data_IF_305128720820
#
_entry.id   IF_305128720820
#
_cell.length_a   1.000
_cell.length_b   1.000
_cell.length_c   1.000
_cell.angle_alpha   90.00
_cell.angle_beta   90.00
_cell.angle_gamma   90.00
#
_symmetry.space_group_name_H-M   'P 1'
#
loop_
_entity.id
_entity.type
_entity.pdbx_description
1 polymer ?
#
# COMPACT_ATOMS: atom_id res chain seq x y z
N UNK A 1 -26.15 -7.42 5.89
CA UNK A 1 -24.82 -6.54 6.17
C UNK A 1 -23.00 -6.20 6.18
N UNK A 2 -22.84 -7.09 6.89
CA UNK A 2 -21.38 -7.08 6.98
C UNK A 2 -20.44 -7.29 6.03
N UNK A 3 -21.44 -8.90 5.28
CA UNK A 3 -21.26 -9.28 4.23
C UNK A 3 -21.32 -8.34 2.69
N UNK A 4 -22.08 -7.58 2.45
CA UNK A 4 -22.39 -6.51 1.88
C UNK A 4 -21.20 -5.54 2.37
N UNK A 5 -21.37 -4.85 3.56
CA UNK A 5 -20.29 -3.93 3.32
C UNK A 5 -18.75 -4.26 3.10
N UNK A 6 -18.45 -5.83 3.00
CA UNK A 6 -17.31 -6.14 2.64
C UNK A 6 -16.51 -6.35 1.42
N UNK A 7 -17.90 -6.72 0.57
CA UNK A 7 -18.18 -6.96 -0.86
C UNK A 7 -18.30 -5.44 -1.52
N UNK A 8 -18.30 -4.44 -0.47
CA UNK A 8 -18.51 -2.68 -1.19
C UNK A 8 -16.98 -2.46 -1.20
N UNK A 9 -16.35 -2.80 0.22
CA UNK A 9 -14.60 -2.89 0.38
C UNK A 9 -13.88 -3.48 -0.79
N UNK A 10 -14.30 -4.94 -0.39
CA UNK A 10 -13.85 -5.34 -2.18
C UNK A 10 -13.66 -4.68 -3.19
N UNK A 11 -14.78 -4.50 -3.87
CA UNK A 11 -14.85 -3.23 -4.97
C UNK A 11 -14.05 -2.32 -4.87
N UNK A 12 -14.12 -1.94 -4.05
CA UNK A 12 -13.25 -0.25 -4.11
C UNK A 12 -12.08 -0.77 -4.06
N UNK A 13 -11.26 -1.26 -3.03
CA UNK A 13 -9.77 -2.11 -3.10
C UNK A 13 -9.58 -2.30 -4.45
N UNK A 14 -10.20 -3.15 -4.99
CA UNK A 14 -10.24 -3.34 -6.80
C UNK A 14 -9.83 -2.38 -7.53
N UNK A 15 -10.56 -1.74 -7.17
CA UNK A 15 -10.38 -0.10 -8.00
C UNK A 15 -9.00 0.61 -7.77
N UNK A 16 -8.36 0.72 -6.34
CA UNK A 16 -7.51 1.12 -6.09
C UNK A 16 -6.36 0.34 -7.07
N UNK A 17 -6.16 -0.85 -6.78
CA UNK A 17 -5.13 -1.70 -7.24
C UNK A 17 -5.40 -1.54 -8.73
N UNK A 18 -6.59 -1.40 -9.86
CA UNK A 18 -6.34 -1.16 -10.39
C UNK A 18 -5.59 0.33 -11.28
N UNK A 19 -6.25 1.49 -10.49
CA UNK A 19 -5.27 2.74 -11.40
C UNK A 19 -4.16 2.03 -10.59
N UNK A 20 -3.55 1.56 -9.04
CA UNK A 20 -2.04 1.58 -9.33
C UNK A 20 -1.18 0.84 -10.16
N UNK A 21 -1.97 -0.30 -11.00
CA UNK A 21 -1.33 -1.12 -11.93
C UNK A 21 -1.28 0.02 -13.49
N UNK A 22 -2.47 0.74 -13.51
CA UNK A 22 -1.81 1.72 -14.90
C UNK A 22 -0.88 2.72 -14.61
N UNK A 23 -0.76 3.92 -13.07
CA UNK A 23 0.33 4.15 -12.59
C UNK A 23 1.52 3.69 -12.72
N UNK A 24 1.69 2.20 -12.06
CA UNK A 24 2.92 1.19 -12.70
C UNK A 24 3.82 1.37 -13.44
N UNK A 25 2.63 0.93 -14.47
CA UNK A 25 2.72 0.04 -15.74
C UNK A 25 3.53 1.60 -16.80
N UNK A 26 2.84 2.93 -16.79
CA UNK A 26 2.95 3.86 -17.14
C UNK A 26 4.48 4.60 -16.61
N UNK A 27 4.46 4.32 -15.58
CA UNK A 27 5.95 4.39 -15.29
C UNK A 27 7.27 3.97 -14.55
N UNK A 28 6.99 2.92 -15.26
CA UNK A 28 7.62 1.70 -14.78
C UNK A 28 9.00 1.55 -15.87
N UNK A 29 9.63 2.29 -16.65
CA UNK A 29 10.83 3.28 -17.33
C UNK A 29 11.52 4.05 -16.48
N UNK A 30 10.62 4.85 -15.82
CA UNK A 30 11.33 6.42 -15.43
C UNK A 30 11.85 5.74 -14.08
N UNK A 31 13.37 6.52 -14.13
CA UNK A 31 14.57 6.19 -13.41
C UNK A 31 14.58 7.01 -11.99
N UNK A 32 14.28 6.50 -10.74
CA UNK A 32 13.96 7.34 -9.57
C UNK A 32 14.97 7.11 -8.60
N UNK A 33 15.40 7.99 -7.79
CA UNK A 33 16.46 7.77 -6.81
C UNK A 33 15.35 6.89 -5.34
N UNK A 34 15.79 5.82 -5.35
CA UNK A 34 15.15 4.62 -4.03
C UNK A 34 15.99 5.49 -2.85
N UNK A 35 15.18 5.12 -1.46
CA UNK A 35 15.72 5.45 -0.15
C UNK A 35 15.99 4.38 0.72
N UNK A 36 16.61 4.29 1.09
CA UNK A 36 16.56 3.36 2.72
C UNK A 36 17.29 3.84 3.78
N UNK A 37 16.43 4.21 4.65
CA UNK A 37 16.57 4.34 6.35
C UNK A 37 16.69 6.53 5.85
N UNK A 38 15.35 6.55 4.72
CA UNK A 38 15.28 7.92 4.08
C UNK A 38 16.45 8.44 3.47
N UNK A 39 17.59 7.89 3.52
CA UNK A 39 18.71 8.19 2.99
C UNK A 39 18.80 7.68 1.26
N UNK A 40 19.29 8.07 0.05
CA UNK A 40 19.63 7.93 -0.82
C UNK A 40 20.40 6.82 -1.17
N UNK A 41 19.89 5.98 -1.91
CA UNK A 41 19.98 4.46 -1.97
C UNK A 41 20.53 4.24 -3.79
N UNK A 42 20.55 3.47 -4.25
CA UNK A 42 20.45 3.03 -5.59
C UNK A 42 19.41 2.75 -6.44
N UNK A 43 19.06 3.59 -7.86
CA UNK A 43 18.18 3.95 -8.27
C UNK A 43 16.92 2.62 -8.91
N UNK A 44 15.91 2.86 -8.72
CA UNK A 44 14.75 2.31 -9.25
C UNK A 44 14.05 3.27 -9.95
N UNK A 45 12.58 2.55 -10.01
CA UNK A 45 11.65 3.27 -11.04
C UNK A 45 10.37 3.98 -10.24
N UNK A 46 9.90 4.68 -10.92
CA UNK A 46 8.55 5.17 -10.24
C UNK A 46 7.74 4.27 -10.32
N UNK A 47 7.61 3.30 -11.45
CA UNK A 47 6.16 2.26 -11.27
C UNK A 47 7.10 1.24 -10.77
N UNK A 48 8.19 0.56 -10.63
CA UNK A 48 8.74 -0.18 -9.45
C UNK A 48 8.01 -0.11 -7.94
N UNK A 49 8.05 1.22 -7.79
CA UNK A 49 8.10 1.81 -6.49
C UNK A 49 6.26 1.58 -6.21
N UNK A 50 5.70 1.73 -7.29
CA UNK A 50 4.13 1.83 -7.00
C UNK A 50 3.78 0.09 -7.35
N UNK A 51 4.61 -0.51 -7.43
CA UNK A 51 4.23 -2.04 -7.25
C UNK A 51 4.39 -2.43 -5.20
N UNK A 52 5.22 -1.80 -5.03
CA UNK A 52 5.10 -1.78 -3.26
C UNK A 52 4.11 -1.45 -2.79
N UNK A 53 3.01 -0.64 -3.19
CA UNK A 53 1.78 -0.46 -2.44
C UNK A 53 0.76 -1.58 -2.99
N UNK A 54 0.69 -1.64 -4.58
CA UNK A 54 -0.13 -2.49 -4.99
C UNK A 54 0.29 -3.87 -4.41
N UNK A 55 1.52 -4.39 -3.99
CA UNK A 55 1.75 -5.54 -3.15
C UNK A 55 0.88 -5.82 -1.98
N UNK A 56 1.16 -4.22 -1.08
CA UNK A 56 0.34 -4.59 0.30
C UNK A 56 -1.18 -4.96 0.00
N UNK A 57 -1.75 -3.74 -0.75
CA UNK A 57 -3.04 -3.83 -1.13
C UNK A 57 -3.87 -5.83 -1.49
N UNK A 58 -2.69 -6.38 -2.58
CA UNK A 58 -2.92 -7.41 -2.95
C UNK A 58 -3.13 -8.56 -1.78
N UNK A 59 -2.50 -8.26 -0.87
CA UNK A 59 -2.49 -9.03 0.86
C UNK A 59 -3.71 -9.33 1.02
N UNK A 60 -4.12 -7.55 1.21
CA UNK A 60 -5.27 -7.49 2.16
C UNK A 60 -6.66 -7.81 0.88
N UNK A 61 -6.30 -7.84 0.29
CA UNK A 61 -7.34 -8.51 -0.99
C UNK A 61 -7.58 -10.17 -0.75
N UNK A 62 -6.97 -10.51 -0.89
CA UNK A 62 -6.40 -12.32 -0.28
C UNK A 62 -7.10 -12.85 0.86
N UNK A 63 -6.52 -11.64 1.81
CA UNK A 63 -6.98 -11.70 3.37
C UNK A 63 -8.41 -11.72 3.48
N UNK A 64 -9.26 -10.46 2.80
CA UNK A 64 -10.58 -9.80 3.11
C UNK A 64 -11.27 -11.11 1.73
N UNK A 65 -11.04 -11.53 0.65
CA UNK A 65 -11.40 -12.69 0.10
C UNK A 65 -11.67 -13.88 0.94
N UNK A 66 -10.58 -14.74 1.69
CA UNK A 66 -10.37 -15.19 2.93
C UNK A 66 -11.70 -15.41 4.04
N UNK A 67 -11.94 -13.98 4.49
CA UNK A 67 -13.03 -13.67 5.21
C UNK A 67 -13.94 -14.21 4.75
N UNK A 68 -14.60 -13.51 3.44
CA UNK A 68 -15.53 -13.22 2.61
C UNK A 68 -16.16 -14.99 2.26
N UNK A 69 -15.44 -15.78 2.39
CA UNK A 69 -15.19 -17.13 1.84
C UNK A 69 -15.97 -18.08 3.15
N UNK A 70 -15.57 -17.61 4.29
CA UNK A 70 -15.52 -18.11 5.63
C UNK A 70 -16.31 -17.68 6.21
N UNK A 71 -17.49 -16.55 5.72
CA UNK A 71 -18.68 -16.01 6.92
C UNK A 71 -19.75 -17.09 6.65
N UNK A 72 -20.35 -17.56 7.98
CA UNK A 72 -21.45 -18.00 8.32
C UNK A 72 -22.27 -17.68 9.24
N UNK A 73 -23.69 -17.80 8.99
CA UNK A 73 -25.19 -17.14 9.89
C UNK A 73 -25.05 -17.70 11.18
N UNK A 74 -25.18 -17.39 11.90
CA UNK A 74 -25.76 -17.85 13.43
C UNK A 74 -26.84 -19.15 13.15
N UNK A 75 -27.36 -18.78 12.51
CA UNK A 75 -28.15 -19.51 12.51
C UNK A 75 -29.84 -19.73 13.81
N UNK A 76 -30.96 -21.05 13.56
CA UNK A 76 -31.79 -20.26 14.60
C UNK A 76 -31.33 -21.32 16.02
N UNK A 77 -30.71 -21.01 16.87
CA UNK A 77 -30.50 -22.10 17.90
C UNK A 77 -31.15 -21.97 19.22
N UNK A 78 -32.03 -20.89 19.45
CA UNK A 78 -32.34 -20.27 20.65
C UNK A 78 -31.90 -19.27 21.51
N UNK A 79 -32.31 -19.54 22.79
CA UNK A 79 -31.91 -18.71 24.09
C UNK A 79 -30.12 -18.80 24.45
N UNK A 80 -29.91 -19.87 23.97
CA UNK A 80 -28.57 -20.59 25.29
C UNK A 80 -28.01 -21.27 23.90
N UNK A 81 -28.58 -21.63 22.45
CA UNK A 81 -28.15 -22.20 21.14
C UNK A 81 -28.16 -23.61 21.52
N UNK A 82 -29.04 -24.16 22.22
CA UNK A 82 -29.75 -25.72 22.52
C UNK A 82 -30.73 -26.21 21.20
N UNK A 83 -31.54 -25.50 20.76
CA UNK A 83 -32.37 -25.14 19.98
C UNK A 83 -33.89 -26.29 20.84
N UNK A 84 -33.82 -26.34 22.34
CA UNK A 84 -34.56 -26.57 23.09
C UNK A 84 -35.86 -26.84 22.80
N UNK A 85 -36.96 -25.68 22.22
CA UNK A 85 -37.78 -25.25 21.70
C UNK A 85 -38.22 -25.74 20.45
N UNK A 86 -37.03 -26.18 19.62
CA UNK A 86 -37.57 -26.85 18.47
C UNK A 86 -37.68 -28.60 18.65
N UNK A 87 -36.92 -28.66 19.79
CA UNK A 87 -36.64 -30.42 20.12
C UNK A 87 -38.09 -31.12 20.89
N UNK A 88 -38.63 -29.90 21.57
CA UNK A 88 -39.97 -29.71 22.12
C UNK A 88 -40.88 -29.89 20.70
N UNK A 89 -41.06 -28.80 19.94
CA UNK A 89 -41.91 -28.73 19.02
C UNK A 89 -41.89 -29.92 17.72
N UNK A 90 -41.29 -30.40 17.80
CA UNK A 90 -40.93 -31.39 16.82
C UNK A 90 -40.83 -32.90 17.19
N UNK A 91 -41.75 -33.10 18.59
CA UNK A 91 -41.53 -34.31 19.28
C UNK A 91 -40.04 -35.29 19.31
N UNK A 92 -38.77 -34.63 19.13
CA UNK A 92 -37.52 -35.21 19.32
C UNK A 92 -36.69 -35.21 18.13
N UNK A 93 -37.53 -35.03 17.47
CA UNK A 93 -37.20 -35.45 15.64
C UNK A 93 -36.01 -34.52 15.26
N UNK A 94 -34.81 -35.18 15.62
CA UNK A 94 -33.03 -34.22 15.24
C UNK A 94 -33.40 -34.25 13.93
N UNK A 95 -33.56 -35.21 12.99
CA UNK A 95 -33.42 -35.04 11.49
C UNK A 95 -33.83 -34.26 11.25
N UNK A 96 -35.27 -33.58 11.48
CA UNK A 96 -36.19 -32.18 11.02
C UNK A 96 -35.74 -31.21 11.47
N UNK A 97 -35.34 -31.22 12.88
CA UNK A 97 -34.15 -30.24 13.53
C UNK A 97 -32.77 -29.47 12.56
N UNK A 98 -32.13 -30.76 12.20
CA UNK A 98 -30.91 -30.48 11.78
C UNK A 98 -31.32 -29.81 9.93
N UNK A 99 -32.41 -29.72 9.53
CA UNK A 99 -32.48 -28.83 8.10
C UNK A 99 -32.50 -27.50 8.49
N UNK A 100 -32.88 -26.68 9.63
CA UNK A 100 -33.43 -25.59 9.93
C UNK A 100 -32.16 -24.59 9.50
N UNK A 101 -30.94 -25.11 10.12
CA UNK A 101 -29.94 -24.16 9.60
C UNK A 101 -29.35 -24.20 8.31
N UNK A 102 -29.46 -25.13 7.66
CA UNK A 102 -29.32 -25.19 5.85
C UNK A 102 -30.11 -25.13 4.85
N UNK A 103 -31.52 -24.37 5.33
CA UNK A 103 -32.85 -24.08 4.99
C UNK A 103 -32.86 -22.54 5.50
N UNK A 104 -32.22 -21.83 6.64
CA UNK A 104 -32.16 -20.51 6.79
C UNK A 104 -30.84 -19.78 5.78
N UNK A 105 -29.21 -21.27 5.69
CA UNK A 105 -28.62 -20.49 5.09
C UNK A 105 -28.53 -20.00 3.54
N UNK A 106 -29.52 -21.43 3.18
CA UNK A 106 -29.87 -21.26 1.75
C UNK A 106 -30.23 -19.92 1.13
N UNK A 107 -31.55 -19.77 1.86
CA UNK A 107 -32.55 -18.66 1.59
C UNK A 107 -32.31 -17.47 2.01
N UNK A 108 -30.94 -17.46 2.64
CA UNK A 108 -30.22 -15.96 3.12
C UNK A 108 -28.58 -15.87 2.65
N UNK A 109 -28.61 -16.53 1.39
CA UNK A 109 -27.56 -16.87 0.45
C UNK A 109 -26.19 -17.32 1.05
N UNK A 110 -25.99 -17.64 1.97
CA UNK A 110 -24.68 -18.28 2.83
C UNK A 110 -24.84 -19.21 2.67
N UNK A 111 -23.27 -19.93 2.66
CA UNK A 111 -22.73 -21.67 2.46
C UNK A 111 -23.22 -22.11 3.43
N UNK A 112 -23.47 -22.14 5.03
CA UNK A 112 -23.48 -22.52 6.31
C UNK A 112 -23.87 -21.64 6.91
N UNK A 113 -24.35 -22.43 8.46
CA UNK A 113 -24.52 -21.63 9.58
C UNK A 113 -23.13 -22.36 10.50
N UNK A 114 -23.34 -21.34 11.47
CA UNK A 114 -21.78 -22.01 12.54
C UNK A 114 -22.48 -23.40 13.58
N UNK A 115 -21.48 -24.01 13.29
CA UNK A 115 -22.25 -25.92 14.04
C UNK A 115 -23.03 -25.41 15.85
N UNK A 116 -22.37 -24.36 16.11
CA UNK A 116 -22.39 -23.74 17.22
C UNK A 116 -22.56 -22.71 18.04
N UNK A 117 -23.17 -22.34 18.78
CA UNK A 117 -22.97 -20.66 19.30
C UNK A 117 -24.01 -20.82 20.28
N UNK A 118 -23.92 -19.81 21.09
CA UNK A 118 -24.89 -19.57 22.44
C UNK A 118 -26.09 -18.95 21.70
N UNK A 119 -26.53 -17.56 22.76
CA UNK A 119 -27.42 -16.72 22.13
C UNK A 119 -27.31 -15.91 20.84
N UNK A 120 -25.88 -15.62 20.88
CA UNK A 120 -25.23 -14.93 19.52
C UNK A 120 -24.02 -15.95 18.83
N UNK A 121 -23.89 -15.31 17.39
CA UNK A 121 -22.50 -15.68 17.39
C UNK A 121 -21.66 -15.42 17.56
N UNK A 122 -20.52 -16.20 17.68
CA UNK A 122 -19.13 -15.49 18.07
C UNK A 122 -18.43 -14.01 17.97
N UNK A 123 -18.30 -13.72 18.78
CA UNK A 123 -18.05 -12.23 18.70
C UNK A 123 -16.33 -11.90 17.73
N UNK A 124 -15.72 -13.31 18.07
CA UNK A 124 -14.66 -13.38 16.96
C UNK A 124 -14.60 -13.01 15.58
N UNK A 125 -15.89 -13.30 15.55
CA UNK A 125 -16.27 -12.68 13.98
C UNK A 125 -16.53 -11.41 13.64
N UNK A 126 -16.71 -10.44 14.17
CA UNK A 126 -16.40 -8.93 14.63
C UNK A 126 -15.09 -8.59 14.28
N UNK A 127 -13.91 -9.60 15.20
CA UNK A 127 -12.53 -9.23 14.95
C UNK A 127 -11.84 -9.52 14.18
N UNK A 128 -12.25 -10.39 13.35
CA UNK A 128 -11.92 -10.73 11.88
C UNK A 128 -11.95 -9.94 11.03
N UNK A 129 -13.39 -9.61 11.24
CA UNK A 129 -13.77 -8.68 10.05
C UNK A 129 -12.64 -7.42 10.29
N UNK A 130 -13.03 -6.68 11.44
CA UNK A 130 -12.22 -5.49 12.23
C UNK A 130 -10.83 -5.64 11.77
N UNK A 131 -9.85 -6.81 11.83
CA UNK A 131 -8.84 -6.83 11.90
C UNK A 131 -8.84 -6.61 9.93
N UNK A 132 -9.08 -7.14 8.95
CA UNK A 132 -9.10 -6.74 7.52
C UNK A 132 -9.30 -5.40 7.05
N UNK A 133 -10.02 -4.73 7.70
CA UNK A 133 -10.16 -3.49 7.80
C UNK A 133 -9.19 -2.64 8.12
N UNK A 134 -8.67 -3.38 9.01
CA UNK A 134 -7.11 -2.80 10.15
C UNK A 134 -5.75 -2.61 8.84
N UNK A 135 -5.82 -3.82 8.59
CA UNK A 135 -4.87 -4.51 7.56
C UNK A 135 -4.97 -3.59 6.08
N UNK A 136 -6.07 -3.56 5.51
CA UNK A 136 -6.32 -2.20 4.39
C UNK A 136 -5.90 -1.32 5.04
N UNK A 137 -6.46 -0.17 5.87
CA UNK A 137 -6.05 0.88 6.90
C UNK A 137 -4.35 1.19 7.28
N UNK A 138 -3.86 0.42 7.09
CA UNK A 138 -2.24 0.09 7.35
C UNK A 138 -1.48 0.32 5.79
N UNK A 139 -2.00 -0.48 5.00
CA UNK A 139 -1.42 -0.44 3.75
C UNK A 139 -2.14 1.43 3.19
N UNK A 140 -2.80 1.66 3.00
CA UNK A 140 -3.50 2.92 2.92
C UNK A 140 -2.74 4.09 3.51
N UNK A 141 -1.90 3.88 4.90
CA UNK A 141 -1.28 4.41 5.66
C UNK A 141 -0.18 4.65 5.63
N UNK A 142 0.52 3.68 5.01
CA UNK A 142 2.21 3.45 4.49
C UNK A 142 2.03 4.42 2.61
N UNK A 143 1.05 3.97 1.87
CA UNK A 143 0.82 4.86 0.50
C UNK A 143 1.02 6.09 1.06
N UNK A 144 -0.03 6.53 1.40
CA UNK A 144 -0.46 8.23 1.90
C UNK A 144 1.40 8.40 2.43
N UNK A 145 1.42 8.10 3.29
CA UNK A 145 3.41 8.20 3.93
C UNK A 145 3.80 8.52 2.80
N UNK A 146 4.19 7.73 1.58
CA UNK A 146 5.30 8.05 0.40
C UNK A 146 4.99 8.81 -0.22
N UNK A 147 3.38 9.07 -0.21
CA UNK A 147 3.26 9.84 -0.59
C UNK A 147 3.45 11.28 -0.77
N UNK A 148 3.15 11.75 0.56
CA UNK A 148 3.75 12.75 1.53
C UNK A 148 5.13 13.15 1.36
N UNK A 149 5.67 11.89 1.62
CA UNK A 149 7.15 12.39 1.74
C UNK A 149 7.73 12.94 -0.14
N UNK A 150 6.93 12.19 -0.90
CA UNK A 150 7.67 12.36 -2.00
C UNK A 150 7.30 13.85 -3.00
N UNK A 151 5.90 14.10 -2.39
CA UNK A 151 5.47 15.70 -2.40
C UNK A 151 6.36 16.64 -2.17
N UNK A 152 6.75 16.39 -0.86
CA UNK A 152 8.06 17.07 -0.35
C UNK A 152 9.01 17.55 -0.55
N UNK A 153 9.60 16.17 -1.81
CA UNK A 153 10.45 15.86 -2.82
C UNK A 153 10.36 17.24 -3.61
N UNK A 154 8.97 17.43 -4.20
CA UNK A 154 8.72 17.56 -5.34
C UNK A 154 8.58 16.28 -6.62
N UNK A 155 8.81 15.87 -5.95
CA UNK A 155 9.09 14.49 -7.07
C UNK A 155 8.04 13.42 -7.81
N UNK A 156 6.60 13.93 -7.12
CA UNK A 156 5.20 13.33 -7.18
C UNK A 156 4.51 13.77 -6.07
N UNK A 157 3.55 14.33 -6.23
CA UNK A 157 2.32 15.33 -5.92
C UNK A 157 0.67 14.46 -6.32
N UNK A 158 0.03 14.31 -4.96
CA UNK A 158 -1.60 14.03 -5.25
C UNK A 158 -1.78 15.42 -6.31
N UNK A 159 -3.38 14.69 -6.62
CA UNK A 159 -4.45 15.74 -7.47
C UNK A 159 -4.46 17.19 -6.87
N UNK A 160 -4.06 18.16 -7.39
CA UNK A 160 -5.16 19.40 -6.97
C UNK A 160 -6.08 20.24 -8.00
N UNK A 161 -7.10 20.32 -7.47
CA UNK A 161 -7.97 20.77 -8.46
C UNK A 161 -8.22 22.30 -8.71
N UNK A 162 -8.13 22.99 -9.41
CA UNK A 162 -8.41 24.57 -10.08
C UNK A 162 -8.82 25.24 -8.86
N UNK A 163 -9.83 24.70 -8.27
CA UNK A 163 -10.47 25.34 -7.34
C UNK A 163 -9.59 25.63 -5.67
N UNK A 164 -9.01 24.43 -5.75
CA UNK A 164 -8.69 24.24 -4.62
C UNK A 164 -7.80 25.07 -3.84
N UNK A 165 -8.08 26.09 -2.71
CA UNK A 165 -6.96 26.85 -1.96
C UNK A 165 -6.13 26.10 -1.27
N UNK A 166 -4.36 26.39 -1.44
CA UNK A 166 -3.19 25.11 -0.47
C UNK A 166 -3.38 25.99 0.18
N UNK A 167 -3.07 27.48 0.52
CA UNK A 167 -2.79 27.76 1.72
C UNK A 167 -3.25 29.69 1.45
N UNK A 168 -3.84 30.45 2.48
CA UNK A 168 -4.07 31.33 2.44
C UNK A 168 -2.78 32.44 2.47
N UNK A 169 -1.30 31.83 2.76
CA UNK A 169 -0.48 32.89 2.95
C UNK A 169 0.69 32.67 1.38
N UNK A 170 0.32 31.80 1.25
CA UNK A 170 1.59 31.03 0.18
C UNK A 170 0.65 30.35 -1.20
N UNK A 171 0.44 31.49 -2.04
CA UNK A 171 -0.37 30.53 -3.26
C UNK A 171 -0.36 29.50 -4.29
N UNK A 172 1.36 29.39 -4.44
CA UNK A 172 2.07 28.06 -4.70
C UNK A 172 2.00 26.87 -4.05
N UNK A 173 1.78 27.25 -2.81
CA UNK A 173 1.97 26.04 -1.57
C UNK A 173 1.23 24.88 -2.02
N UNK A 174 1.29 23.33 -2.26
CA UNK A 174 0.40 22.69 -2.49
C UNK A 174 0.36 21.65 -0.97
N UNK A 175 -0.23 21.74 -0.81
CA UNK A 175 -0.54 20.27 0.81
C UNK A 175 -1.01 19.45 0.64
N UNK A 176 -0.58 17.84 0.97
CA UNK A 176 -0.95 16.93 0.49
C UNK A 176 -2.36 16.76 1.75
N UNK A 177 -3.20 16.94 1.78
CA UNK A 177 -4.42 17.32 2.51
C UNK A 177 -5.03 15.56 2.69
N UNK A 178 -5.56 15.55 1.20
CA UNK A 178 -6.26 13.96 0.88
C UNK A 178 -5.40 12.84 1.77
N UNK A 179 -3.68 13.20 1.23
CA UNK A 179 -2.63 12.51 1.98
C UNK A 179 -2.93 12.05 3.57
N UNK A 180 -2.66 13.66 3.94
CA UNK A 180 -3.08 13.36 5.42
C UNK A 180 -4.40 12.87 5.87
N UNK A 181 -5.69 13.29 5.50
CA UNK A 181 -6.83 12.35 6.04
C UNK A 181 -6.18 10.99 6.08
N UNK A 182 -6.24 10.75 4.48
CA UNK A 182 -5.62 9.19 4.29
C UNK A 182 -5.31 8.72 6.18
N UNK A 183 -4.08 8.70 5.95
CA UNK A 183 -3.17 8.78 7.06
C UNK A 183 -3.87 9.17 8.45
N UNK A 184 -4.77 9.80 9.22
CA UNK A 184 -5.92 10.08 10.12
C UNK A 184 -6.70 9.22 10.39
N UNK A 185 -7.13 8.85 9.28
CA UNK A 185 -8.57 7.74 9.26
C UNK A 185 -7.94 6.45 9.46
N UNK A 186 -6.77 6.28 8.66
CA UNK A 186 -6.33 5.02 8.93
C UNK A 186 -5.89 4.54 10.29
N UNK A 187 -5.20 5.29 11.31
CA UNK A 187 -4.96 5.40 12.51
C UNK A 187 -6.44 5.01 13.43
N UNK A 188 -7.25 6.04 13.14
CA UNK A 188 -8.28 5.46 13.72
C UNK A 188 -9.26 3.99 13.71
N UNK A 189 -9.26 3.49 11.90
CA UNK A 189 -9.21 2.49 12.11
C UNK A 189 -8.55 1.51 12.69
N UNK A 190 -7.53 1.37 12.74
CA UNK A 190 -5.90 0.29 13.60
C UNK A 190 -6.61 0.13 15.16
N UNK A 191 -6.82 1.45 15.53
CA UNK A 191 -7.12 1.90 16.92
C UNK A 191 -8.32 0.47 17.30
N UNK A 192 -9.49 1.26 16.22
CA UNK A 192 -11.18 0.50 16.68
C UNK A 192 -11.27 -0.53 16.51
N UNK A 193 -10.20 -1.47 15.65
CA UNK A 193 -10.15 -2.96 15.73
C UNK A 193 -10.19 -3.79 16.61
N UNK A 194 -9.38 -2.57 17.82
CA UNK A 194 -8.80 -3.54 18.89
C UNK A 194 -10.47 -3.28 19.88
N UNK A 195 -11.47 -3.23 19.66
CA UNK A 195 -12.55 -3.06 20.09
C UNK A 195 -13.68 -4.14 20.12
N UNK A 196 -13.60 -4.68 18.67
CA UNK A 196 -14.04 -6.43 18.79
C UNK A 196 -13.38 -7.60 19.63
N UNK A 197 -11.68 -6.92 19.37
CA UNK A 197 -10.48 -7.89 19.97
C UNK A 197 -11.33 -8.25 21.72
N UNK A 198 -11.22 -6.77 22.12
CA UNK A 198 -11.37 -7.04 23.25
C UNK A 198 -12.98 -7.54 23.98
N UNK A 199 -14.06 -7.20 22.97
CA UNK A 199 -15.49 -7.34 23.42
C UNK A 199 -15.56 -9.07 23.52
N UNK A 200 -14.41 -9.66 22.39
CA UNK A 200 -14.76 -11.06 22.12
C UNK A 200 -14.00 -11.49 23.28
N UNK A 201 -13.09 -11.09 23.91
CA UNK A 201 -12.24 -11.47 25.06
C UNK A 201 -13.14 -11.93 26.38
N UNK A 202 -13.78 -10.75 26.10
CA UNK A 202 -14.92 -10.32 27.93
C UNK A 202 -16.10 -11.08 28.04
N UNK A 203 -16.59 -11.94 26.64
CA UNK A 203 -18.10 -12.19 26.68
C UNK A 203 -18.07 -13.38 27.82
N UNK A 204 -19.18 -13.46 28.61
CA UNK A 204 -19.17 -14.84 29.43
C UNK A 204 -20.18 -15.20 28.82
N UNK A 205 -20.23 -16.98 28.81
CA UNK A 205 -20.74 -17.36 28.74
C UNK A 205 -21.52 -17.70 27.51
N UNK A 206 -23.20 -18.08 27.60
CA UNK A 206 -23.83 -17.95 26.38
C UNK A 206 -23.86 -17.00 25.89
N UNK A 207 -24.09 -16.03 26.92
CA UNK A 207 -24.61 -14.13 26.52
C UNK A 207 -24.05 -13.84 27.73
N UNK A 208 -23.31 -12.32 27.35
CA UNK A 208 -23.31 -10.78 28.27
C UNK A 208 -23.43 -9.80 27.31
N UNK A 209 -24.40 -8.65 27.56
CA UNK A 209 -24.44 -7.59 26.99
C UNK A 209 -23.87 -6.68 27.12
N UNK A 210 -22.63 -6.48 27.15
CA UNK A 210 -21.75 -5.82 27.03
C UNK A 210 -21.07 -5.05 25.42
N UNK A 211 -21.01 -6.36 24.75
CA UNK A 211 -21.20 -6.25 23.72
C UNK A 211 -21.92 -5.49 22.22
N UNK A 212 -22.74 -5.02 23.06
CA UNK A 212 -24.14 -4.63 22.25
C UNK A 212 -23.90 -2.96 21.71
N UNK A 213 -23.34 -2.08 22.57
CA UNK A 213 -23.19 -0.79 22.28
C UNK A 213 -22.49 -0.39 21.46
N UNK A 214 -21.11 -1.26 21.87
CA UNK A 214 -19.81 -0.97 21.63
C UNK A 214 -19.68 -1.43 20.43
N UNK A 215 -20.01 -2.42 19.70
CA UNK A 215 -20.06 -3.27 18.25
C UNK A 215 -21.06 -2.44 17.45
N UNK A 216 -21.82 -1.84 17.88
CA UNK A 216 -22.90 -1.16 16.74
C UNK A 216 -22.42 0.32 16.78
N UNK A 217 -21.23 0.64 17.36
CA UNK A 217 -20.28 2.12 17.12
C UNK A 217 -18.76 1.29 16.51
N UNK A 218 -18.12 0.91 16.96
CA UNK A 218 -16.79 0.08 16.24
C UNK A 218 -17.08 -0.45 14.68
N UNK A 219 -17.66 -1.17 14.71
CA UNK A 219 -18.14 -1.61 13.64
C UNK A 219 -18.40 -0.77 12.32
N UNK A 220 -19.85 -0.21 12.58
CA UNK A 220 -19.75 0.63 11.79
C UNK A 220 -18.89 1.74 11.31
N UNK A 221 -18.36 2.55 12.37
CA UNK A 221 -17.61 3.50 11.78
C UNK A 221 -15.91 3.07 11.32
N UNK A 222 -15.93 1.69 11.70
CA UNK A 222 -14.14 0.93 10.86
C UNK A 222 -14.92 0.92 9.35
N UNK A 223 -16.08 0.71 9.24
CA UNK A 223 -16.75 0.15 7.75
C UNK A 223 -16.94 1.74 6.99
N UNK A 224 -17.35 2.80 7.61
CA UNK A 224 -17.33 3.98 7.21
C UNK A 224 -16.10 4.81 6.66
N UNK A 225 -15.23 4.52 7.98
CA UNK A 225 -13.88 4.95 7.87
C UNK A 225 -12.87 4.57 7.02
N UNK A 226 -13.36 3.11 6.54
CA UNK A 226 -12.41 2.66 5.20
C UNK A 226 -13.30 2.70 4.04
N UNK A 227 -14.33 2.44 3.72
CA UNK A 227 -14.97 3.31 2.73
C UNK A 227 -14.38 4.79 1.95
N UNK A 228 -14.23 6.13 3.40
CA UNK A 228 -13.90 6.85 2.63
C UNK A 228 -11.94 6.98 2.64
N UNK A 229 -11.65 5.92 3.22
CA UNK A 229 -9.85 5.71 3.18
C UNK A 229 -9.89 5.44 1.26
N UNK A 230 -10.52 4.36 0.73
CA UNK A 230 -10.83 4.03 -0.43
C UNK A 230 -11.19 5.02 -1.32
N UNK A 231 -11.94 5.81 -1.08
CA UNK A 231 -12.31 6.55 -2.25
C UNK A 231 -11.07 7.75 -2.35
N UNK A 232 -10.46 8.33 -0.98
CA UNK A 232 -9.19 8.94 -1.02
C UNK A 232 -8.52 8.45 -2.25
N UNK A 233 -8.06 7.23 -1.80
CA UNK A 233 -6.97 6.47 -2.05
C UNK A 233 -6.96 5.96 -3.86
N UNK A 234 -8.22 6.30 -4.20
CA UNK A 234 -8.49 6.13 -5.97
C UNK A 234 -8.34 7.17 -6.23
N UNK A 235 -9.10 8.38 -5.57
CA UNK A 235 -8.59 10.07 -6.15
C UNK A 235 -7.70 10.12 -6.35
N UNK A 236 -6.71 9.77 -5.35
CA UNK A 236 -5.39 10.03 -5.11
C UNK A 236 -4.36 9.46 -6.22
N UNK A 237 -4.42 8.16 -6.45
CA UNK A 237 -4.04 7.48 -7.58
C UNK A 237 -4.15 7.93 -9.08
N UNK A 238 -5.62 8.06 -8.67
CA UNK A 238 -6.01 8.35 -10.19
C UNK A 238 -5.34 9.31 -10.72
N UNK A 239 -4.99 10.81 -9.59
CA UNK A 239 -4.88 12.02 -10.19
C UNK A 239 -3.30 12.17 -9.85
N UNK A 240 -2.20 11.05 -9.41
CA UNK A 240 -0.67 11.34 -9.17
C UNK A 240 0.15 12.84 -10.10
N UNK A 241 0.38 13.40 -9.79
CA UNK A 241 1.39 13.84 -10.68
C UNK A 241 2.97 13.60 -10.92
N UNK A 242 3.43 13.48 -11.74
CA UNK A 242 4.82 13.02 -11.34
C UNK A 242 5.61 13.84 -12.37
N UNK A 243 6.32 14.95 -11.54
CA UNK A 243 7.72 15.56 -12.12
C UNK A 243 8.66 15.11 -12.78
N UNK A 244 8.89 14.29 -13.92
CA UNK A 244 10.55 13.59 -14.08
C UNK A 244 11.43 14.27 -14.31
N UNK A 245 11.53 15.95 -14.84
CA UNK A 245 12.59 16.85 -14.47
C UNK A 245 13.18 17.12 -13.15
N UNK A 246 12.51 17.08 -12.24
CA UNK A 246 12.61 17.24 -10.58
C UNK A 246 13.54 15.87 -10.18
N UNK A 247 12.88 15.22 -10.13
CA UNK A 247 13.33 13.11 -10.31
C UNK A 247 14.61 12.71 -10.93
N UNK A 248 14.64 13.30 -12.34
CA UNK A 248 16.22 13.19 -12.83
C UNK A 248 17.38 14.79 -12.20
N UNK A 249 17.08 16.03 -11.77
CA UNK A 249 17.65 16.78 -11.34
C UNK A 249 18.41 15.97 -9.91
N UNK A 250 17.50 16.06 -8.75
CA UNK A 250 17.94 14.57 -7.84
C UNK A 250 19.17 13.50 -8.32
N UNK A 251 18.50 12.65 -9.04
CA UNK A 251 19.27 11.84 -9.40
C UNK A 251 20.33 11.89 -10.05
N UNK A 252 20.09 12.55 -10.78
CA UNK A 252 22.05 13.27 -11.32
C UNK A 252 22.95 13.81 -10.26
N UNK A 253 22.15 14.41 -9.09
CA UNK A 253 23.15 15.01 -8.07
C UNK A 253 23.39 13.76 -7.28
N UNK A 254 23.02 12.81 -7.23
CA UNK A 254 23.34 11.47 -5.94
C UNK A 254 23.97 10.60 -6.93
N UNK A 255 24.00 10.14 -8.13
CA UNK A 255 23.97 9.59 -9.04
C UNK A 255 25.82 9.23 -8.98
N UNK A 256 26.63 10.12 -8.82
CA UNK A 256 27.86 10.02 -9.03
C UNK A 256 28.79 8.96 -8.02
N UNK A 257 27.98 9.13 -6.89
CA UNK A 257 28.44 8.40 -5.77
C UNK A 257 27.98 6.86 -6.27
N UNK A 258 26.74 6.72 -6.65
CA UNK A 258 26.63 4.96 -7.19
C UNK A 258 26.90 4.73 -8.10
N UNK A 259 27.96 5.31 -9.12
CA UNK A 259 28.00 4.86 -10.42
C UNK A 259 29.57 4.40 -10.07
N UNK A 260 30.40 4.94 -8.81
CA UNK A 260 31.63 4.92 -8.28
C UNK A 260 32.18 3.41 -8.71
N UNK A 261 31.42 2.44 -8.28
CA UNK A 261 32.18 0.58 -8.91
C UNK A 261 31.90 0.48 -10.67
N UNK A 262 31.17 1.38 -10.85
CA UNK A 262 31.20 1.17 -12.56
C UNK A 262 32.30 1.97 -13.10
N UNK A 263 32.65 2.89 -12.64
CA UNK A 263 33.95 3.96 -13.23
C UNK A 263 34.93 3.23 -12.84
N UNK A 264 35.14 2.51 -11.46
CA UNK A 264 36.17 1.66 -10.90
C UNK A 264 36.40 0.83 -12.17
N UNK A 265 35.49 -0.11 -12.49
CA UNK A 265 35.63 -1.14 -13.53
C UNK A 265 36.33 -0.88 -14.95
N UNK A 266 35.41 0.21 -15.39
CA UNK A 266 36.22 0.59 -16.56
C UNK A 266 37.57 1.01 -16.34
N UNK A 267 37.72 1.82 -15.56
CA UNK A 267 39.01 2.30 -15.67
C UNK A 267 40.10 1.03 -15.87
N UNK A 268 39.59 -0.22 -14.52
CA UNK A 268 40.86 -1.63 -14.58
C UNK A 268 40.42 -2.17 -15.81
N UNK A 269 39.46 -1.92 -16.85
CA UNK A 269 39.23 -2.48 -18.29
C UNK A 269 40.26 -1.50 -19.29
N UNK A 270 40.87 -0.39 -18.74
CA UNK A 270 41.50 0.55 -19.29
C UNK A 270 42.67 0.23 -18.94
N UNK A 271 42.90 -0.13 -18.33
CA UNK A 271 44.43 -1.12 -17.67
C UNK A 271 45.04 -0.65 -16.12
N UNK A 272 44.20 0.19 -15.86
CA UNK A 272 44.12 0.64 -14.03
C UNK A 272 44.49 -0.05 -13.02
N UNK A 273 45.51 -0.30 -12.05
CA UNK A 273 45.45 -1.22 -10.87
C UNK A 273 43.82 -0.86 -9.88
N UNK A 274 42.98 -2.00 -9.61
CA UNK A 274 41.79 -2.24 -8.73
C UNK A 274 42.65 -1.73 -7.89
N UNK A 275 43.16 -1.92 -6.67
CA UNK A 275 43.22 -1.37 -5.33
C UNK A 275 44.06 -0.05 -5.43
N UNK A 276 44.55 0.54 -6.00
CA UNK A 276 44.95 1.97 -6.61
C UNK A 276 43.55 2.90 -6.71
N UNK A 277 43.32 2.18 -7.63
CA UNK A 277 41.59 2.85 -7.96
C UNK A 277 40.82 3.17 -6.93
N UNK A 278 40.23 1.83 -6.59
CA UNK A 278 39.35 2.05 -5.15
C UNK A 278 39.89 2.62 -4.14
N UNK A 279 41.29 3.28 -3.57
CA UNK A 279 41.25 3.44 -2.55
C UNK A 279 41.41 5.63 -2.80
N UNK A 280 41.60 5.71 -4.54
CA UNK A 280 41.45 6.92 -5.05
C UNK A 280 39.79 7.91 -5.20
N UNK A 281 39.39 6.74 -5.76
CA UNK A 281 37.72 6.77 -5.77
C UNK A 281 36.67 7.16 -3.69
N UNK A 282 37.71 6.47 -2.98
CA UNK A 282 37.47 6.46 -1.75
C UNK A 282 37.47 8.25 -1.39
N UNK A 283 39.30 8.15 -1.53
CA UNK A 283 39.20 10.06 -1.12
C UNK A 283 38.59 11.10 -1.73
N UNK A 284 38.47 10.73 -2.92
CA UNK A 284 37.74 11.13 -4.34
C UNK A 284 36.55 12.06 -3.79
N UNK A 285 35.92 10.80 -3.20
CA UNK A 285 34.21 10.41 -2.72
C UNK A 285 34.09 11.31 -1.44
N UNK A 286 35.11 11.24 -0.50
CA UNK A 286 35.24 11.97 0.67
C UNK A 286 35.15 13.62 0.30
N UNK A 287 36.41 13.83 -0.75
CA UNK A 287 36.40 15.40 -0.76
C UNK A 287 35.10 15.74 -1.49
N UNK A 288 34.44 15.32 -2.56
CA UNK A 288 33.48 15.65 -3.01
C UNK A 288 31.99 15.78 -1.80
N UNK A 289 31.94 14.62 -0.82
CA UNK A 289 30.76 14.77 0.39
C UNK A 289 30.93 15.81 1.26
N UNK A 290 32.25 16.20 0.90
CA UNK A 290 32.24 17.57 1.80
C UNK A 290 32.46 18.82 1.27
N UNK A 291 32.46 18.76 -0.02
CA UNK A 291 31.90 20.21 -0.59
C UNK A 291 30.82 20.31 -0.81
N UNK A 292 29.81 19.12 -0.80
CA UNK A 292 28.22 18.70 -0.57
C UNK A 292 27.76 19.60 0.48
N UNK A 293 28.23 18.79 1.71
CA UNK A 293 27.84 19.11 3.10
C UNK A 293 28.05 20.03 3.96
N UNK A 294 29.30 20.31 3.74
CA UNK A 294 30.23 21.17 4.31
C UNK A 294 30.02 22.54 3.67
N UNK A 295 30.48 22.91 2.03
CA UNK A 295 30.21 23.98 1.57
C UNK A 295 29.12 24.38 0.75
N UNK A 296 27.91 23.18 0.97
CA UNK A 296 27.14 23.21 0.26
C UNK A 296 26.89 23.48 -1.50
N UNK A 297 28.31 23.23 -2.17
CA UNK A 297 28.50 22.99 -2.88
C UNK A 297 27.53 21.74 -4.15
N UNK A 298 27.48 22.26 -5.44
CA UNK A 298 27.09 20.62 -6.31
C UNK A 298 28.11 19.76 -5.98
N UNK A 299 27.83 18.19 -6.32
CA UNK A 299 28.63 17.07 -6.33
C UNK A 299 29.41 17.61 -7.72
N UNK A 300 31.07 17.42 -7.45
CA UNK A 300 31.87 17.52 -8.25
C UNK A 300 32.59 16.18 -8.46
N UNK A 301 32.09 14.92 -8.03
CA UNK A 301 33.17 13.74 -7.78
C UNK A 301 33.74 13.32 -9.14
N UNK A 302 32.66 13.59 -10.63
CA UNK A 302 33.33 13.42 -11.86
C UNK A 302 34.79 14.12 -12.17
N UNK A 303 34.54 15.46 -12.27
CA UNK A 303 35.26 16.24 -11.78
C UNK A 303 36.57 16.06 -11.31
N UNK A 304 36.60 15.50 -10.30
CA UNK A 304 37.75 15.36 -9.61
C UNK A 304 38.34 14.11 -9.86
N UNK A 305 37.23 12.84 -10.29
CA UNK A 305 37.79 11.48 -10.92
C UNK A 305 38.34 12.24 -12.37
N UNK A 306 37.99 12.90 -13.48
CA UNK A 306 38.43 13.33 -14.70
C UNK A 306 39.91 13.85 -14.34
N UNK A 307 40.21 14.55 -13.39
CA UNK A 307 41.28 15.47 -13.36
C UNK A 307 42.44 14.36 -12.80
N UNK A 308 42.08 13.37 -12.06
CA UNK A 308 43.19 12.33 -11.52
C UNK A 308 43.89 11.40 -12.79
N UNK A 309 45.12 11.27 -13.14
CA UNK A 309 45.47 10.78 -14.13
C UNK A 309 45.48 9.04 -14.47
N UNK A 310 45.36 8.64 -13.10
CA UNK A 310 45.01 7.10 -12.35
C UNK A 310 43.84 6.32 -13.15
N UNK A 311 43.03 6.86 -13.28
CA UNK A 311 41.79 6.83 -14.22
C UNK A 311 41.77 7.24 -15.97
N UNK A 312 42.49 7.74 -16.63
CA UNK A 312 42.56 7.63 -17.88
C UNK A 312 41.35 7.66 -18.94
N UNK A 313 40.57 8.72 -18.16
CA UNK A 313 39.03 9.14 -18.17
C UNK A 313 38.68 10.29 -18.70
N UNK A 314 38.19 10.55 -19.71
CA UNK A 314 37.38 12.29 -19.92
C UNK A 314 36.20 12.47 -19.38
N UNK A 315 36.02 13.39 -18.91
CA UNK A 315 34.07 13.68 -18.08
C UNK A 315 33.57 14.04 -18.90
N UNK A 316 34.04 13.99 -20.53
CA UNK A 316 32.76 13.25 -21.10
C UNK A 316 32.56 12.00 -21.11
N UNK A 317 33.54 11.15 -20.98
CA UNK A 317 33.55 9.92 -20.48
C UNK A 317 32.62 9.27 -19.78
N UNK A 318 33.27 10.06 -18.72
CA UNK A 318 32.43 9.67 -17.35
C UNK A 318 30.46 9.96 -17.07
N UNK A 319 30.98 11.48 -17.73
CA UNK A 319 28.84 11.74 -18.10
C UNK A 319 28.47 10.67 -18.53
N UNK A 320 28.70 9.86 -19.95
CA UNK A 320 28.11 9.26 -20.75
C UNK A 320 28.06 7.84 -19.88
N UNK A 321 28.44 7.20 -18.30
CA UNK A 321 28.25 6.55 -17.56
C UNK A 321 27.10 6.78 -16.84
N UNK A 322 26.74 7.84 -16.88
CA UNK A 322 26.00 8.86 -16.11
C UNK A 322 24.22 8.57 -16.10
N UNK A 323 24.03 7.31 -17.53
CA UNK A 323 22.68 7.05 -17.41
C UNK A 323 21.87 6.55 -16.45
N UNK A 324 20.89 6.95 -15.94
CA UNK A 324 20.23 6.70 -14.81
C UNK A 324 19.56 5.23 -14.79
N UNK A 325 19.35 4.46 -16.69
CA UNK A 325 18.49 3.68 -17.04
C UNK A 325 19.56 2.52 -16.75
N UNK A 326 20.36 2.62 -16.85
CA UNK A 326 21.25 1.65 -16.61
C UNK A 326 21.54 1.41 -14.83
N UNK A 327 21.48 1.73 -14.10
CA UNK A 327 21.53 1.48 -12.97
C UNK A 327 19.94 1.21 -11.93
N UNK A 328 18.99 0.96 -12.65
CA UNK A 328 17.77 0.53 -12.16
C UNK A 328 17.50 -0.87 -12.18
N UNK A 329 18.21 -1.89 -12.96
CA UNK A 329 19.09 -3.12 -12.55
C UNK A 329 17.56 -3.57 -13.18
N UNK A 330 16.65 -4.91 -12.74
CA UNK A 330 15.67 -5.52 -13.17
C UNK A 330 14.20 -4.85 -12.78
N UNK A 331 13.98 -3.36 -12.21
CA UNK A 331 12.94 -2.70 -11.81
C UNK A 331 11.95 -2.87 -13.16
N UNK A 332 11.88 -2.78 -14.24
CA UNK A 332 11.04 -2.43 -15.11
C UNK A 332 10.24 -3.85 -15.46
N UNK A 333 11.33 -4.70 -15.69
CA UNK A 333 10.96 -6.39 -16.16
C UNK A 333 10.28 -6.70 -14.37
N UNK A 334 10.19 -6.55 -13.12
CA UNK A 334 9.66 -6.72 -12.23
C UNK A 334 8.73 -6.46 -12.41
N UNK A 335 7.99 -4.87 -12.49
CA UNK A 335 7.00 -4.15 -12.78
C UNK A 335 6.03 -5.40 -13.46
N UNK A 336 6.81 -5.34 -15.23
CA UNK A 336 6.08 -6.27 -15.75
C UNK A 336 5.32 -7.70 -15.59
N UNK A 337 6.46 -8.52 -15.21
CA UNK A 337 5.76 -9.75 -14.58
C UNK A 337 5.25 -9.46 -13.85
N UNK A 338 4.96 -8.92 -12.53
CA UNK A 338 4.26 -8.44 -11.18
C UNK A 338 2.45 -8.52 -11.88
N UNK A 339 2.52 -7.45 -12.90
CA UNK A 339 1.10 -6.44 -13.44
C UNK A 339 0.54 -8.06 -14.52
N UNK A 340 2.19 -9.06 -15.04
CA UNK A 340 1.24 -10.02 -15.84
C UNK A 340 0.71 -11.25 -15.33
N UNK A 341 1.66 -11.43 -14.02
CA UNK A 341 1.32 -13.08 -13.46
C UNK A 341 0.26 -12.30 -11.52
N UNK A 342 0.51 -11.95 -11.44
CA UNK A 342 -0.05 -11.11 -10.07
C UNK A 342 -1.26 -10.43 -10.11
N UNK A 343 -1.28 -9.45 -10.94
CA UNK A 343 -2.40 -8.49 -10.90
C UNK A 343 -3.40 -8.47 -11.50
N UNK A 344 -3.12 -8.89 -12.80
CA UNK A 344 -3.93 -8.68 -14.21
C UNK A 344 -4.76 -10.37 -13.76
N UNK A 345 -4.49 -10.95 -13.45
CA UNK A 345 -5.47 -12.01 -13.57
C UNK A 345 -6.36 -11.70 -12.57
N UNK A 346 -6.14 -11.11 -11.37
CA UNK A 346 -7.09 -11.02 -10.29
C UNK A 346 -8.07 -9.76 -10.96
N UNK A 347 -7.54 -8.82 -11.84
CA UNK A 347 -8.71 -7.69 -12.77
C UNK A 347 -9.42 -8.26 -13.10
N UNK A 348 -8.86 -8.92 -14.42
CA UNK A 348 -9.82 -9.59 -15.30
C UNK A 348 -10.26 -10.71 -14.81
N UNK A 349 -10.18 -11.56 -13.83
CA UNK A 349 -11.54 -12.03 -13.48
C UNK A 349 -12.57 -11.24 -12.34
N UNK A 350 -12.18 -9.89 -12.05
CA UNK A 350 -13.44 -8.96 -11.73
C UNK A 350 -13.73 -7.52 -12.57
N UNK A 351 -13.50 -7.93 -13.72
CA UNK A 351 -13.90 -6.83 -14.68
C UNK A 351 -15.25 -5.73 -14.60
N UNK A 352 -16.11 -6.41 -14.11
CA UNK A 352 -17.35 -5.97 -14.05
C UNK A 352 -17.19 -5.07 -13.44
N UNK A 353 -16.70 -5.17 -12.08
CA UNK A 353 -16.66 -4.04 -11.13
C UNK A 353 -15.86 -2.91 -11.12
N UNK A 354 -14.53 -3.50 -11.98
CA UNK A 354 -14.14 -1.82 -12.33
C UNK A 354 -14.22 -0.71 -12.91
N UNK A 355 -13.57 0.29 -13.10
CA UNK A 355 -13.94 1.84 -13.84
C UNK A 355 -14.54 2.37 -13.15
N UNK A 356 -14.74 2.60 -11.17
CA UNK A 356 -15.16 3.36 -10.26
C UNK A 356 -14.21 4.47 -10.29
N UNK A 357 -14.53 5.97 -10.16
CA UNK A 357 -14.12 7.04 -9.78
C UNK A 357 -14.57 7.75 -8.54
N UNK A 358 -13.66 8.05 -8.15
CA UNK A 358 -14.26 8.76 -6.68
C UNK A 358 -14.05 10.48 -6.81
N UNK A 359 -15.26 11.17 -6.62
CA UNK A 359 -15.40 12.48 -6.64
C UNK A 359 -14.90 13.16 -5.28
N UNK A 360 -14.26 13.62 -4.70
CA UNK A 360 -13.85 14.46 -3.36
C UNK A 360 -14.16 15.71 -3.69
N UNK A 361 -15.35 15.99 -3.12
CA UNK A 361 -15.30 17.46 -2.61
C UNK A 361 -14.71 18.06 -1.44
N UNK A 362 -13.80 18.88 -1.84
CA UNK A 362 -13.06 19.45 -0.39
C UNK A 362 -13.08 20.60 -0.43
#
# INVERSE_FOLDING_TARGET
>A
VMTEALKLVRKKLLNVIAELAKFADANKNLPTLAFTHFQPAQPTTVGKRATLWMQEFMMDLEDLDYVLSTMKLLGSKGTTGTQASFLELFDGDQETIDKIDPMIAEKMGFKACYPVSGQTYSRKVDTRVLNILAGIAASAHKFSNDIRLLQHLKEVEEPFEKSQIGSSAMAYKRNPMRSERIASLSRFVMVDALNPAITSATQWFERTLDDSANKRLSVPEGFLAIDGILDLCLNVVDGLVVYPKVIEKRLRSELPFMATENIMMDAVKAGGDRQELHEKIRELSMVAARNVKAEGKENNLLELIAADPAFNMSLEDLEKTMDPAKYTGRASVQVDAFLKNVVNPVLEANKEVLGMTAEINV
#
